data_IF_669222490784
#
_entry.id   IF_669222490784
#
_cell.length_a   1.000
_cell.length_b   1.000
_cell.length_c   1.000
_cell.angle_alpha   90.00
_cell.angle_beta   90.00
_cell.angle_gamma   90.00
#
_symmetry.space_group_name_H-M   'P 1'
#
loop_
_entity.id
_entity.type
_entity.pdbx_description
1 polymer ?
#
# COMPACT_ATOMS: atom_id res chain seq x y z
N UNK A 1 2.07 -11.45 21.47
CA UNK A 1 1.41 -11.54 20.33
C UNK A 1 2.49 -10.95 19.47
N UNK A 2 2.35 -12.14 18.32
CA UNK A 2 3.95 -11.68 17.22
C UNK A 2 2.67 -11.19 15.84
N UNK A 3 3.58 -9.79 15.37
CA UNK A 3 2.49 -9.20 14.56
C UNK A 3 3.71 -9.29 13.59
N UNK A 4 3.12 -9.85 12.13
CA UNK A 4 3.99 -10.00 10.62
C UNK A 4 3.22 -9.09 9.30
N UNK A 5 4.48 -8.21 9.06
CA UNK A 5 3.97 -7.12 8.38
C UNK A 5 3.85 -7.85 6.30
N UNK A 6 2.57 -7.75 6.43
CA UNK A 6 2.54 -8.15 4.92
C UNK A 6 3.35 -6.81 3.43
N UNK A 7 4.37 -7.27 3.57
CA UNK A 7 5.31 -6.12 2.22
C UNK A 7 4.27 -6.43 0.86
N UNK A 8 3.42 -5.74 0.43
CA UNK A 8 3.06 -5.71 -0.94
C UNK A 8 3.79 -5.09 -1.92
N UNK A 9 4.28 -6.51 -2.76
CA UNK A 9 4.78 -5.95 -4.40
C UNK A 9 3.68 -5.26 -4.88
N UNK A 10 4.02 -4.14 -5.73
CA UNK A 10 3.43 -3.33 -6.41
C UNK A 10 3.24 -4.01 -7.73
N UNK A 11 2.51 -3.91 -8.61
CA UNK A 11 2.51 -4.32 -9.62
C UNK A 11 2.25 -3.16 -10.82
N UNK A 12 3.22 -2.76 -11.53
CA UNK A 12 2.70 -1.70 -12.30
C UNK A 12 2.38 -2.60 -13.69
N UNK A 13 1.44 -1.94 -13.75
CA UNK A 13 0.99 -2.10 -15.80
C UNK A 13 1.05 -0.79 -16.84
N UNK A 14 1.31 -1.21 -17.67
CA UNK A 14 1.91 -0.07 -18.47
C UNK A 14 1.27 -0.31 -19.95
N UNK A 15 0.41 0.57 -20.44
CA UNK A 15 -0.12 1.93 -20.59
C UNK A 15 -0.63 2.15 -21.89
N UNK A 16 -1.49 3.51 -22.12
CA UNK A 16 -1.69 3.86 -23.40
C UNK A 16 -2.80 5.11 -22.98
N UNK A 17 -2.14 6.34 -23.66
CA UNK A 17 -1.52 7.37 -24.58
C UNK A 17 -3.41 8.14 -24.03
N UNK A 18 -3.55 9.61 -23.53
CA UNK A 18 -3.99 10.62 -24.38
C UNK A 18 -3.25 11.64 -23.52
N UNK A 19 -2.78 12.52 -24.77
CA UNK A 19 -1.93 13.68 -24.80
C UNK A 19 -3.04 14.91 -24.03
N UNK A 20 -2.46 15.74 -23.26
CA UNK A 20 -2.98 16.53 -21.93
C UNK A 20 -2.22 16.63 -21.09
N UNK A 21 -1.02 17.73 -20.65
CA UNK A 21 -0.41 18.81 -19.58
C UNK A 21 -1.16 17.99 -18.76
N UNK A 22 0.19 17.63 -17.36
CA UNK A 22 -0.09 17.22 -16.44
C UNK A 22 1.10 16.35 -15.67
N UNK A 23 2.30 17.34 -15.31
CA UNK A 23 2.96 16.52 -13.94
C UNK A 23 2.69 14.89 -14.15
N UNK A 24 3.94 14.32 -14.20
CA UNK A 24 4.04 13.04 -13.78
C UNK A 24 4.55 13.32 -12.54
N UNK A 25 4.22 13.12 -11.45
CA UNK A 25 4.49 12.91 -10.06
C UNK A 25 4.86 11.94 -9.75
N UNK A 26 5.68 11.46 -10.15
CA UNK A 26 6.99 10.46 -9.70
C UNK A 26 6.84 10.64 -8.07
N UNK A 27 6.00 9.80 -7.21
CA UNK A 27 6.29 9.46 -6.07
C UNK A 27 7.35 9.22 -4.98
N UNK A 28 9.01 9.74 -5.32
CA UNK A 28 10.30 9.22 -4.87
C UNK A 28 9.31 9.92 -3.33
N UNK A 29 9.74 8.71 -2.48
CA UNK A 29 9.87 8.97 -0.66
C UNK A 29 11.27 9.08 -0.94
N UNK A 30 11.73 10.75 -1.28
CA UNK A 30 12.22 11.69 -0.11
C UNK A 30 12.13 11.51 0.97
N UNK A 31 12.93 10.96 1.81
CA UNK A 31 13.06 11.27 3.01
C UNK A 31 14.48 12.30 2.90
N UNK A 32 13.61 13.57 3.47
CA UNK A 32 14.97 14.66 3.58
C UNK A 32 15.71 13.91 4.88
N UNK A 33 16.83 14.21 4.69
CA UNK A 33 18.14 14.52 5.59
C UNK A 33 18.40 15.14 6.30
N UNK A 34 17.63 16.28 6.10
CA UNK A 34 18.02 17.69 7.14
C UNK A 34 16.30 17.71 7.70
N UNK A 35 16.21 18.14 8.99
CA UNK A 35 15.37 18.04 10.27
C UNK A 35 14.30 19.16 9.84
N UNK A 36 13.95 20.15 8.78
CA UNK A 36 12.71 20.52 8.85
C UNK A 36 11.77 19.91 8.42
N UNK A 37 10.67 19.32 9.15
CA UNK A 37 9.69 19.04 8.70
C UNK A 37 8.38 20.01 8.63
N UNK A 38 9.04 20.34 7.25
CA UNK A 38 7.97 21.34 7.04
C UNK A 38 6.16 20.58 7.55
N UNK A 39 5.45 21.40 8.23
CA UNK A 39 4.04 21.05 8.39
C UNK A 39 3.36 21.61 6.84
N UNK A 40 3.56 20.94 6.05
CA UNK A 40 2.36 21.02 4.78
C UNK A 40 1.30 21.11 5.51
N UNK A 41 0.66 21.67 5.41
CA UNK A 41 -0.68 21.64 6.02
C UNK A 41 -1.86 21.37 4.67
N UNK A 42 -2.30 20.31 4.18
CA UNK A 42 -2.89 19.57 3.68
C UNK A 42 -4.49 20.11 3.91
N UNK A 43 -6.00 20.58 3.05
CA UNK A 43 -6.84 20.63 3.08
C UNK A 43 -7.94 19.68 2.81
N UNK A 44 -8.48 18.86 3.29
CA UNK A 44 -9.37 18.36 2.99
C UNK A 44 -10.91 18.28 2.70
N UNK A 45 -11.60 18.91 1.39
CA UNK A 45 -12.71 19.33 1.01
C UNK A 45 -13.83 18.16 1.13
N UNK A 46 -14.55 17.95 1.95
CA UNK A 46 -15.78 16.89 1.66
C UNK A 46 -17.36 17.48 1.56
N UNK A 47 -17.78 16.91 0.98
CA UNK A 47 -19.75 17.07 1.01
C UNK A 47 -20.18 16.21 1.61
N UNK A 48 -20.54 16.32 2.68
CA UNK A 48 -21.61 15.61 3.90
C UNK A 48 -22.81 15.79 3.67
N UNK A 49 -23.60 14.49 3.66
CA UNK A 49 -25.24 14.58 3.54
C UNK A 49 -25.12 15.48 5.10
N UNK A 50 -26.46 15.96 5.46
CA UNK A 50 -26.81 16.82 6.40
C UNK A 50 -26.98 15.73 7.58
N UNK A 51 -27.83 14.40 7.44
CA UNK A 51 -27.40 13.66 8.36
C UNK A 51 -26.25 13.17 9.08
N UNK A 52 -25.12 12.60 8.15
CA UNK A 52 -23.98 12.33 8.63
C UNK A 52 -23.48 13.35 9.24
N UNK A 53 -23.20 14.84 9.29
CA UNK A 53 -22.97 15.62 9.28
C UNK A 53 -23.53 15.82 10.83
N UNK A 54 -24.97 15.93 11.42
CA UNK A 54 -25.68 16.11 12.80
C UNK A 54 -25.11 14.65 13.58
N UNK A 55 -24.99 13.52 12.72
CA UNK A 55 -24.70 12.79 13.46
C UNK A 55 -22.78 12.68 14.12
N UNK A 56 -22.35 13.11 13.27
CA UNK A 56 -20.54 13.53 14.32
C UNK A 56 -20.85 14.50 14.68
N UNK A 57 -21.52 15.78 15.13
CA UNK A 57 -21.87 17.00 15.30
C UNK A 57 -22.26 16.70 16.95
N UNK A 58 -23.55 15.30 17.01
CA UNK A 58 -23.76 14.95 18.18
C UNK A 58 -22.46 14.24 19.15
N UNK A 59 -21.77 13.16 18.52
CA UNK A 59 -20.92 12.36 18.61
C UNK A 59 -19.52 13.27 19.05
N UNK A 60 -19.30 14.42 17.95
CA UNK A 60 -18.24 15.47 18.98
C UNK A 60 -18.53 15.88 20.13
N UNK A 61 -19.42 16.21 20.36
CA UNK A 61 -20.08 17.14 21.56
C UNK A 61 -20.07 15.93 22.80
N UNK A 62 -20.47 14.65 22.93
CA UNK A 62 -20.53 13.40 23.35
C UNK A 62 -18.57 13.31 24.24
N UNK A 63 -18.10 12.78 23.22
CA UNK A 63 -16.68 12.74 23.22
C UNK A 63 -15.83 13.54 23.79
N UNK A 64 -16.54 15.26 23.63
CA UNK A 64 -15.48 16.51 23.70
C UNK A 64 -14.98 16.83 23.40
N UNK A 65 -15.31 16.94 22.05
CA UNK A 65 -13.97 17.15 21.04
C UNK A 65 -14.51 18.95 20.74
N UNK A 66 -12.56 19.86 20.97
CA UNK A 66 -13.25 21.44 20.39
C UNK A 66 -14.09 21.40 19.72
N UNK A 67 -13.88 20.80 18.10
CA UNK A 67 -14.28 21.55 16.97
C UNK A 67 -15.25 20.08 16.34
N UNK A 68 -16.10 20.31 15.61
CA UNK A 68 -16.58 19.14 14.60
C UNK A 68 -15.34 18.61 13.58
N UNK A 69 -14.41 19.47 13.13
CA UNK A 69 -13.53 19.07 12.19
C UNK A 69 -12.39 18.01 12.91
N UNK A 70 -12.22 18.80 14.52
CA UNK A 70 -10.93 18.24 15.54
C UNK A 70 -11.67 16.65 15.45
N UNK A 71 -13.09 16.64 15.92
CA UNK A 71 -13.46 15.35 15.57
C UNK A 71 -13.28 14.48 14.65
N UNK A 72 -13.81 15.11 13.56
CA UNK A 72 -13.57 14.02 12.20
C UNK A 72 -11.70 13.61 11.64
N UNK A 73 -11.12 14.13 12.16
CA UNK A 73 -9.99 14.36 11.79
C UNK A 73 -8.88 13.43 12.68
N UNK A 74 -9.74 13.14 13.91
CA UNK A 74 -9.48 11.94 14.72
C UNK A 74 -9.85 10.94 14.64
N UNK A 75 -11.08 10.67 13.96
CA UNK A 75 -11.93 9.62 13.90
C UNK A 75 -11.45 9.18 12.71
N UNK A 76 -11.08 9.51 11.43
CA UNK A 76 -10.21 9.21 10.29
C UNK A 76 -8.57 9.29 10.57
N UNK A 77 -8.01 9.38 11.37
CA UNK A 77 -6.32 9.03 11.51
C UNK A 77 -7.04 7.72 12.34
N UNK A 78 -8.31 7.31 13.22
CA UNK A 78 -8.01 6.22 14.23
C UNK A 78 -8.83 4.71 13.10
N UNK A 79 -9.42 5.20 11.92
CA UNK A 79 -10.13 4.35 10.98
C UNK A 79 -9.08 3.70 10.54
N UNK A 80 -8.01 4.93 9.90
CA UNK A 80 -7.26 4.78 8.89
C UNK A 80 -6.08 3.74 9.55
N UNK A 81 -5.79 3.83 10.75
CA UNK A 81 -4.60 3.66 11.40
C UNK A 81 -5.03 2.00 11.64
N UNK A 82 -6.65 1.47 12.06
CA UNK A 82 -6.83 0.68 12.14
C UNK A 82 -6.93 -0.24 10.75
N UNK A 83 -7.62 0.64 9.64
CA UNK A 83 -7.11 -0.02 8.40
C UNK A 83 -6.43 -0.68 7.68
N UNK A 84 -5.24 0.35 7.59
CA UNK A 84 -3.63 -0.10 7.94
C UNK A 84 -3.98 -1.46 8.16
N UNK A 85 -3.48 -1.47 9.52
CA UNK A 85 -3.29 -2.73 10.93
C UNK A 85 -4.44 -3.94 10.55
N UNK A 86 -5.52 -3.71 9.81
CA UNK A 86 -6.06 -5.16 9.39
C UNK A 86 -5.39 -5.47 8.13
N UNK A 87 -5.30 -4.59 6.78
CA UNK A 87 -5.05 -5.20 6.02
C UNK A 87 -2.88 -5.54 5.54
N UNK A 88 -2.39 -4.88 6.81
CA UNK A 88 -1.07 -5.52 6.70
C UNK A 88 -0.47 -6.13 7.69
N UNK A 89 -1.31 -6.56 8.87
CA UNK A 89 -0.73 -7.28 10.05
C UNK A 89 -1.52 -8.95 9.86
N UNK A 90 -0.39 -9.80 9.81
CA UNK A 90 -1.07 -11.43 9.81
C UNK A 90 -1.04 -11.75 11.40
N UNK A 91 -2.12 -11.56 12.43
CA UNK A 91 -1.88 -12.14 13.38
C UNK A 91 -2.65 -13.72 13.16
N UNK A 92 -1.23 -14.04 14.54
CA UNK A 92 -1.19 -15.54 14.38
C UNK A 92 -1.85 -16.21 15.59
N UNK A 93 -2.46 -16.87 16.15
CA UNK A 93 -2.53 -17.62 17.62
C UNK A 93 -1.41 -18.23 17.84
N UNK A 94 -1.09 -18.89 18.77
CA UNK A 94 0.42 -19.48 19.61
C UNK A 94 0.61 -21.02 18.31
N UNK A 95 -0.56 -21.91 18.42
CA UNK A 95 -0.52 -23.03 17.68
C UNK A 95 0.28 -22.91 16.17
N UNK A 96 -1.01 -21.88 15.46
CA UNK A 96 -0.70 -21.59 13.95
C UNK A 96 1.08 -20.69 14.00
N UNK A 97 1.42 -20.20 15.13
CA UNK A 97 2.37 -19.14 15.05
C UNK A 97 4.03 -20.37 14.98
N UNK A 98 3.84 -21.42 16.21
CA UNK A 98 4.03 -22.39 16.22
C UNK A 98 4.51 -23.85 14.53
N UNK A 99 3.66 -24.02 14.15
CA UNK A 99 3.56 -24.16 12.81
C UNK A 99 3.84 -23.61 11.59
N UNK A 100 3.55 -22.46 11.50
CA UNK A 100 4.82 -21.61 10.87
C UNK A 100 5.77 -21.18 11.13
N UNK A 101 6.56 -20.95 12.24
CA UNK A 101 7.95 -21.08 12.69
C UNK A 101 8.88 -22.39 12.38
N UNK A 102 7.78 -23.87 12.45
CA UNK A 102 8.55 -25.12 12.41
C UNK A 102 9.14 -24.97 10.49
N UNK A 103 7.85 -24.89 9.93
CA UNK A 103 7.79 -24.73 8.54
C UNK A 103 9.21 -23.56 7.86
N UNK A 104 9.46 -22.32 8.88
CA UNK A 104 10.92 -21.63 8.17
C UNK A 104 11.83 -22.45 8.48
N UNK A 105 12.04 -22.83 10.02
CA UNK A 105 13.07 -23.58 10.08
C UNK A 105 13.20 -25.02 9.38
N UNK A 106 12.53 -25.58 8.84
CA UNK A 106 12.54 -26.55 8.20
C UNK A 106 11.80 -26.58 7.10
N UNK A 107 12.18 -25.85 5.56
CA UNK A 107 11.30 -25.84 4.30
C UNK A 107 11.35 -26.57 3.62
N UNK A 108 9.90 -27.01 2.83
CA UNK A 108 9.48 -27.83 2.55
C UNK A 108 10.14 -28.08 1.08
N UNK A 109 10.88 -29.11 0.02
CA UNK A 109 11.24 -28.55 -1.20
C UNK A 109 9.75 -27.94 -1.86
N UNK A 110 10.47 -27.56 -2.86
CA UNK A 110 8.88 -26.71 -4.01
C UNK A 110 8.22 -28.04 -4.93
N UNK A 111 7.12 -28.28 -4.23
CA UNK A 111 6.42 -29.11 -5.56
C UNK A 111 6.23 -28.91 -6.96
N UNK A 112 6.41 -30.12 -7.98
CA UNK A 112 6.09 -30.04 -9.33
C UNK A 112 5.50 -28.39 -9.93
N UNK A 113 4.25 -28.93 -9.00
CA UNK A 113 3.16 -27.53 -9.41
C UNK A 113 3.91 -25.86 -9.61
N UNK A 114 5.09 -25.92 -8.45
CA UNK A 114 5.58 -24.39 -7.89
C UNK A 114 6.43 -24.24 -8.89
N UNK A 115 7.10 -25.29 -9.33
CA UNK A 115 8.65 -25.50 -9.88
C UNK A 115 7.94 -24.84 -11.53
N UNK A 116 6.87 -25.98 -11.99
CA UNK A 116 6.56 -25.36 -13.06
C UNK A 116 5.73 -24.12 -13.43
N UNK A 117 5.04 -23.05 -12.23
CA UNK A 117 4.97 -21.77 -12.39
C UNK A 117 6.59 -20.94 -12.03
N UNK A 118 7.35 -20.92 -11.43
CA UNK A 118 8.28 -20.26 -11.62
C UNK A 118 8.89 -20.39 -12.87
N UNK A 119 9.07 -21.85 -13.81
CA UNK A 119 9.61 -21.78 -15.27
C UNK A 119 8.85 -20.96 -15.99
N UNK A 120 7.54 -20.77 -15.91
CA UNK A 120 6.40 -20.22 -16.72
C UNK A 120 6.94 -18.64 -16.51
N UNK A 121 7.15 -18.73 -15.28
CA UNK A 121 7.42 -17.05 -14.83
C UNK A 121 8.68 -16.20 -15.38
N UNK A 122 9.24 -17.26 -15.02
CA UNK A 122 11.71 -16.98 -15.25
C UNK A 122 11.23 -16.86 -16.84
N UNK A 123 10.79 -17.54 -17.46
CA UNK A 123 10.48 -17.30 -19.35
C UNK A 123 9.92 -16.24 -20.05
N UNK A 124 8.60 -15.75 -19.59
CA UNK A 124 8.06 -14.56 -19.14
C UNK A 124 8.90 -13.44 -19.38
N UNK A 125 9.49 -13.39 -17.88
CA UNK A 125 10.25 -12.49 -17.39
C UNK A 125 11.66 -12.09 -18.68
N UNK A 126 12.38 -13.17 -19.16
CA UNK A 126 13.40 -13.31 -20.37
C UNK A 126 12.64 -12.27 -21.46
N UNK A 127 11.84 -13.21 -22.00
CA UNK A 127 11.41 -12.69 -23.04
C UNK A 127 10.56 -11.10 -22.86
N UNK A 128 10.30 -10.69 -22.50
CA UNK A 128 9.90 -9.40 -22.11
C UNK A 128 11.40 -8.11 -21.90
N UNK A 129 12.24 -8.80 -21.39
CA UNK A 129 13.53 -8.45 -21.53
C UNK A 129 14.38 -8.58 -22.52
N UNK A 130 14.28 -9.55 -23.15
CA UNK A 130 14.73 -9.60 -24.72
C UNK A 130 14.09 -8.10 -25.66
N UNK A 131 12.75 -8.59 -25.64
CA UNK A 131 12.45 -7.08 -26.43
C UNK A 131 12.32 -5.92 -26.15
N UNK A 132 12.82 -5.67 -24.70
CA UNK A 132 12.57 -4.16 -23.65
C UNK A 132 14.51 -4.04 -24.60
N UNK A 133 15.43 -5.00 -24.80
CA UNK A 133 16.23 -4.54 -25.55
C UNK A 133 17.01 -4.31 -26.83
N UNK A 134 15.94 -5.15 -27.62
CA UNK A 134 15.77 -5.15 -28.82
C UNK A 134 15.32 -4.18 -29.56
N UNK A 135 14.17 -3.48 -28.84
CA UNK A 135 13.73 -1.69 -29.56
C UNK A 135 14.43 -0.68 -29.21
N UNK A 136 15.48 -0.73 -28.16
CA UNK A 136 16.19 0.13 -27.55
C UNK A 136 17.79 -0.20 -28.86
N UNK A 137 17.92 -0.61 -29.61
CA UNK A 137 18.83 -0.79 -30.39
C UNK A 137 18.72 -1.05 -31.73
N UNK A 138 17.06 -1.32 -32.03
CA UNK A 138 16.56 -0.57 -33.10
C UNK A 138 16.32 1.03 -33.30
N UNK A 139 16.38 1.90 -31.73
CA UNK A 139 15.48 2.92 -31.92
C UNK A 139 17.34 3.98 -32.30
N UNK A 140 18.51 3.49 -32.45
CA UNK A 140 19.59 4.13 -32.28
C UNK A 140 19.97 4.61 -34.19
N UNK A 141 20.07 5.69 -34.54
CA UNK A 141 20.23 5.74 -35.94
C UNK A 141 21.34 5.69 -36.36
#
# INVERSE_FOLDING_TARGET
>A
MCVFQRHGRKREILSNTTTGDAEENSFTEQFPADGKMQHKVARLDLRLDPDIKNLAARASALVGSKTLSDFVVQAIREKASRAIEEAEVVRLNSEAFAAFKATCESPETANEALSAAMRRRHKRKQESAFYRRTEQETSRP
#
